data_IF_484008922833
#
_entry.id   IF_484008922833
#
_cell.length_a   1.000
_cell.length_b   1.000
_cell.length_c   1.000
_cell.angle_alpha   90.00
_cell.angle_beta   90.00
_cell.angle_gamma   90.00
#
_symmetry.space_group_name_H-M   'P 1'
#
loop_
_entity.id
_entity.type
_entity.pdbx_description
1 polymer ?
#
# COMPACT_ATOMS: atom_id res chain seq x y z
N UNK A 1 0.97 -5.18 -10.63
CA UNK A 1 0.53 -4.53 -10.09
C UNK A 1 -0.89 -4.48 -9.31
N UNK A 2 -0.29 -5.09 -7.57
CA UNK A 2 -1.46 -5.06 -6.36
C UNK A 2 -2.41 -5.24 -6.45
N UNK A 3 -3.38 -5.81 -6.41
CA UNK A 3 -4.65 -5.73 -6.55
C UNK A 3 -5.82 -5.10 -5.12
N UNK A 4 -6.42 -4.03 -5.70
CA UNK A 4 -6.85 -2.97 -4.37
C UNK A 4 -6.65 -1.58 -4.90
N UNK A 5 -8.00 -1.18 -5.04
CA UNK A 5 -8.33 0.07 -5.26
C UNK A 5 -8.77 0.73 -3.53
N UNK A 6 -7.41 1.32 -3.00
CA UNK A 6 -7.82 2.16 -1.67
C UNK A 6 -6.73 3.43 -1.47
N UNK A 7 -7.50 4.31 -0.37
CA UNK A 7 -7.33 5.37 -0.12
C UNK A 7 -5.98 4.95 1.32
N UNK A 8 -4.75 5.62 1.13
CA UNK A 8 -3.71 5.50 2.26
C UNK A 8 -3.82 6.20 3.01
N UNK A 9 -4.46 7.30 2.87
CA UNK A 9 -4.73 8.72 3.73
C UNK A 9 -5.93 8.92 4.48
N UNK A 10 -6.30 8.78 5.37
CA UNK A 10 -7.35 9.75 5.57
C UNK A 10 -7.59 11.04 6.70
N UNK A 11 -8.18 11.94 6.29
CA UNK A 11 -7.79 13.03 7.36
C UNK A 11 -9.05 14.09 7.08
N UNK A 12 -9.81 14.04 8.08
CA UNK A 12 -11.57 14.27 7.31
C UNK A 12 -12.19 13.73 6.72
N UNK A 13 -12.56 14.49 5.41
CA UNK A 13 -12.93 14.59 4.22
C UNK A 13 -12.20 13.93 3.14
N UNK A 14 -10.67 14.22 3.49
CA UNK A 14 -9.64 14.03 2.59
C UNK A 14 -9.73 12.01 2.29
N UNK A 15 -9.48 11.47 1.41
CA UNK A 15 -9.00 10.47 1.05
C UNK A 15 -8.15 10.49 0.06
N UNK A 16 -6.29 9.95 0.58
CA UNK A 16 -5.99 10.17 -0.58
C UNK A 16 -5.08 8.86 -0.75
N UNK A 17 -4.42 8.43 -2.01
CA UNK A 17 -3.33 7.61 -2.34
C UNK A 17 -2.33 7.82 -2.80
N UNK A 18 -1.29 7.87 -1.54
CA UNK A 18 -0.24 8.79 -1.49
C UNK A 18 0.79 7.92 -1.02
N UNK A 19 1.01 6.97 -0.38
CA UNK A 19 1.52 5.64 -0.22
C UNK A 19 1.77 4.95 -1.25
N UNK A 20 3.48 4.69 -1.28
CA UNK A 20 3.77 4.08 -2.42
C UNK A 20 5.17 3.35 -2.09
N UNK A 21 5.44 1.73 -2.15
CA UNK A 21 6.00 0.89 -2.47
C UNK A 21 6.83 0.77 -3.70
N UNK A 22 8.12 0.93 -3.81
CA UNK A 22 8.69 1.08 -5.13
C UNK A 22 9.56 -0.27 -5.20
N UNK A 23 9.50 -1.15 -6.04
CA UNK A 23 10.53 -2.25 -6.37
C UNK A 23 11.29 -1.89 -7.57
N UNK A 24 12.80 -2.32 -6.81
CA UNK A 24 13.92 -2.68 -8.48
C UNK A 24 14.33 -3.72 -9.00
N UNK A 25 15.22 -3.95 -9.85
CA UNK A 25 15.56 -5.28 -10.13
C UNK A 25 14.91 -5.86 -10.84
N UNK A 26 15.42 -7.48 -9.85
CA UNK A 26 14.69 -8.69 -9.93
C UNK A 26 14.02 -9.03 -9.00
N UNK A 27 12.98 -8.09 -8.33
CA UNK A 27 11.76 -8.05 -7.08
C UNK A 27 10.67 -8.09 -7.64
N UNK A 28 9.71 -8.37 -7.87
CA UNK A 28 8.20 -8.49 -8.12
C UNK A 28 7.43 -9.25 -7.06
N UNK A 29 6.06 -7.98 -6.87
CA UNK A 29 5.43 -8.13 -6.25
C UNK A 29 4.33 -8.94 -6.30
N UNK A 30 4.04 -10.15 -5.30
CA UNK A 30 3.18 -11.44 -5.29
C UNK A 30 1.58 -10.46 -4.44
N UNK A 31 1.73 -9.92 -3.97
CA UNK A 31 0.87 -9.27 -3.90
C UNK A 31 0.76 -7.80 -3.10
N UNK A 32 -0.23 -6.79 -2.88
CA UNK A 32 -0.09 -5.85 -2.09
C UNK A 32 -1.24 -5.32 -1.68
N UNK A 33 -1.38 -4.98 -0.49
CA UNK A 33 -3.05 -4.43 0.48
C UNK A 33 -3.28 -3.56 0.93
N UNK A 34 -3.95 -2.92 1.39
CA UNK A 34 -3.69 -1.73 2.13
C UNK A 34 -4.62 -2.23 3.57
N UNK A 35 -3.42 -2.39 4.85
CA UNK A 35 -4.15 -2.71 5.86
C UNK A 35 -5.39 -2.27 6.59
N UNK A 36 -5.36 -2.68 7.68
CA UNK A 36 -6.49 -2.04 8.95
C UNK A 36 -6.07 -0.59 9.00
N UNK A 37 -7.08 0.18 9.88
CA UNK A 37 -7.16 1.24 10.82
C UNK A 37 -6.27 1.06 12.05
N UNK A 38 -4.88 1.15 12.00
CA UNK A 38 -3.92 1.17 13.52
C UNK A 38 -4.13 2.37 14.06
N UNK A 39 -4.94 3.40 13.78
CA UNK A 39 -5.19 4.87 14.57
C UNK A 39 -3.98 5.77 14.45
N UNK A 40 -3.35 5.62 12.87
CA UNK A 40 -3.05 6.74 12.00
C UNK A 40 -3.72 7.07 11.53
N UNK A 41 -3.50 8.46 10.97
CA UNK A 41 -4.14 9.22 9.43
C UNK A 41 -3.85 8.57 8.36
N UNK A 42 -2.75 7.62 8.56
CA UNK A 42 -2.50 6.48 7.49
C UNK A 42 -2.56 5.53 7.50
N UNK A 43 -3.08 4.42 6.66
CA UNK A 43 -3.46 3.08 6.80
C UNK A 43 -1.78 2.37 6.01
N UNK A 44 -1.49 1.03 6.61
CA UNK A 44 -0.53 0.59 6.59
C UNK A 44 -0.69 0.16 4.72
N UNK A 45 0.40 -0.11 4.09
CA UNK A 45 0.48 -0.80 3.25
C UNK A 45 1.41 -2.38 3.16
N UNK A 46 0.90 -3.25 2.91
CA UNK A 46 1.60 -4.68 2.97
C UNK A 46 1.71 -4.89 1.89
N UNK A 47 3.52 -5.24 1.09
CA UNK A 47 3.46 -5.97 -0.16
C UNK A 47 4.44 -7.62 0.31
N UNK A 48 3.54 -8.31 -0.34
CA UNK A 48 4.94 -9.73 -0.25
C UNK A 48 5.27 -8.95 -1.62
N UNK A 49 6.70 -9.57 -1.81
CA UNK A 49 7.72 -9.87 -2.38
C UNK A 49 8.41 -10.91 -2.56
N UNK A 50 9.01 -11.19 -3.98
CA UNK A 50 9.62 -12.52 -4.11
C UNK A 50 10.74 -11.82 -5.21
N UNK A 51 11.84 -12.86 -5.14
CA UNK A 51 12.95 -12.60 -6.51
C UNK A 51 12.15 -13.27 -7.69
N UNK A 52 12.41 -13.01 -8.55
CA UNK A 52 11.92 -13.46 -10.08
C UNK A 52 13.45 -14.45 -10.07
#
# INVERSE_FOLDING_TARGET
AGLGFGFTRYNGWIRARIDHVLLAGDLEAVSAVVGDDVGSDHRPVRVRIRRR
#
